data_IF_136196060905
#
_entry.id   IF_136196060905
#
_cell.length_a   1.000
_cell.length_b   1.000
_cell.length_c   1.000
_cell.angle_alpha   90.00
_cell.angle_beta   90.00
_cell.angle_gamma   90.00
#
_symmetry.space_group_name_H-M   'P 1'
#
loop_
_entity.id
_entity.type
_entity.pdbx_description
1 polymer ?
#
# COMPACT_ATOMS: atom_id res chain seq x y z
N UNK A 1 -33.03 34.48 -14.01
CA UNK A 1 -31.86 34.70 -15.29
C UNK A 1 -31.12 33.57 -14.89
N UNK A 2 -30.81 32.57 -15.62
CA UNK A 2 -30.13 31.54 -15.03
C UNK A 2 -28.70 31.53 -15.40
N UNK A 3 -27.57 31.87 -14.47
CA UNK A 3 -26.77 32.07 -14.43
C UNK A 3 -25.43 31.46 -15.12
N UNK A 4 -24.73 32.29 -15.92
CA UNK A 4 -23.73 31.78 -17.28
C UNK A 4 -22.63 30.92 -16.09
N UNK A 5 -22.58 29.89 -16.05
CA UNK A 5 -21.76 28.82 -15.71
C UNK A 5 -20.35 29.19 -16.79
N UNK A 6 -19.24 29.40 -15.93
CA UNK A 6 -17.65 29.76 -16.50
C UNK A 6 -16.89 28.38 -16.40
N UNK A 7 -16.07 28.58 -17.45
CA UNK A 7 -14.72 27.12 -17.02
C UNK A 7 -14.38 27.26 -15.59
N UNK A 8 -13.75 28.24 -14.77
CA UNK A 8 -13.54 28.29 -13.72
C UNK A 8 -14.48 27.33 -12.91
N UNK A 9 -15.41 27.46 -12.86
CA UNK A 9 -16.71 27.12 -12.21
C UNK A 9 -16.91 25.40 -12.60
N UNK A 10 -17.02 25.35 -13.49
CA UNK A 10 -16.73 24.07 -14.08
C UNK A 10 -15.59 22.90 -13.95
N UNK A 11 -14.34 23.46 -13.61
CA UNK A 11 -12.87 23.22 -13.09
C UNK A 11 -13.29 22.70 -11.85
N UNK A 12 -13.93 23.87 -10.87
CA UNK A 12 -14.23 23.51 -8.82
C UNK A 12 -14.90 22.37 -9.02
N UNK A 13 -15.80 22.39 -10.09
CA UNK A 13 -17.39 20.95 -9.98
C UNK A 13 -16.15 19.63 -9.78
N UNK A 14 -15.86 19.60 -11.14
CA UNK A 14 -14.77 18.44 -11.41
C UNK A 14 -13.63 17.98 -10.56
N UNK A 15 -13.38 18.91 -9.61
CA UNK A 15 -12.23 18.83 -9.08
C UNK A 15 -12.98 18.36 -7.32
N UNK A 16 -14.15 18.55 -6.95
CA UNK A 16 -14.71 18.23 -5.92
C UNK A 16 -15.83 17.33 -6.00
N UNK A 17 -15.73 16.79 -7.24
CA UNK A 17 -16.56 15.23 -7.71
C UNK A 17 -15.25 14.43 -7.58
N UNK A 18 -14.01 14.66 -8.14
CA UNK A 18 -12.98 13.72 -8.08
C UNK A 18 -12.87 13.68 -6.60
N UNK A 19 -12.41 14.51 -6.18
CA UNK A 19 -12.48 14.42 -4.80
C UNK A 19 -13.49 13.77 -3.87
N UNK A 20 -14.19 13.77 -3.89
CA UNK A 20 -15.28 13.01 -3.40
C UNK A 20 -15.68 11.73 -4.03
N UNK A 21 -15.19 11.49 -5.04
CA UNK A 21 -14.88 10.05 -5.35
C UNK A 21 -13.87 9.28 -4.55
N UNK A 22 -12.79 9.85 -4.49
CA UNK A 22 -11.66 9.01 -3.87
C UNK A 22 -11.82 9.34 -2.51
N UNK A 23 -12.33 10.18 -1.68
CA UNK A 23 -13.05 9.68 -0.50
C UNK A 23 -13.98 8.80 -0.22
N UNK A 24 -14.53 8.30 -1.25
CA UNK A 24 -15.55 7.40 -0.97
C UNK A 24 -14.44 5.81 -1.16
N UNK A 25 -13.70 5.70 -2.19
CA UNK A 25 -12.93 4.80 -2.37
C UNK A 25 -12.14 4.22 -1.16
N UNK A 26 -11.69 5.28 -0.66
CA UNK A 26 -10.70 5.24 0.79
C UNK A 26 -11.77 4.63 1.99
N UNK A 27 -12.72 5.18 2.26
CA UNK A 27 -13.36 4.58 3.05
C UNK A 27 -13.90 3.12 2.92
N UNK A 28 -14.15 2.94 1.19
CA UNK A 28 -14.35 1.48 1.09
C UNK A 28 -13.58 0.49 1.61
N UNK A 29 -12.10 1.24 0.82
CA UNK A 29 -10.95 0.41 1.03
C UNK A 29 -10.50 0.26 2.46
N UNK A 30 -10.81 1.11 3.75
CA UNK A 30 -10.66 1.24 4.89
C UNK A 30 -11.77 -0.20 5.44
N UNK A 31 -12.81 -0.03 5.21
CA UNK A 31 -13.81 -1.08 5.59
C UNK A 31 -13.35 -2.75 5.17
N UNK A 32 -12.86 -2.73 4.21
CA UNK A 32 -12.29 -4.26 3.38
C UNK A 32 -11.81 -5.21 4.69
N UNK A 33 -12.02 -6.43 4.17
CA UNK A 33 -11.47 -7.27 5.43
C UNK A 33 -10.33 -7.81 5.56
N UNK A 34 -9.39 -7.02 4.58
CA UNK A 34 -7.99 -6.48 5.09
C UNK A 34 -7.25 -5.97 5.92
N UNK A 35 -8.32 -5.36 6.74
CA UNK A 35 -8.11 -3.87 7.76
C UNK A 35 -9.03 -4.29 8.75
N UNK A 36 -9.80 -5.41 8.73
CA UNK A 36 -10.98 -5.54 9.72
C UNK A 36 -10.47 -5.58 11.36
N UNK A 37 -9.13 -6.04 11.20
CA UNK A 37 -8.55 -5.83 12.81
C UNK A 37 -7.30 -4.38 13.14
N UNK A 38 -7.39 -3.73 12.18
CA UNK A 38 -6.53 -2.48 12.35
C UNK A 38 -7.76 -1.28 13.12
N UNK A 39 -6.93 -0.52 13.93
CA UNK A 39 -7.47 0.55 14.58
C UNK A 39 -6.64 1.40 13.70
N UNK A 40 -7.24 2.77 13.20
CA UNK A 40 -6.47 3.65 12.72
C UNK A 40 -7.06 4.92 13.61
N UNK A 41 -5.59 6.07 13.99
CA UNK A 41 -6.27 7.19 14.73
C UNK A 41 -6.59 8.63 14.09
N UNK A 42 -7.08 8.48 12.24
CA UNK A 42 -7.07 9.26 11.69
C UNK A 42 -8.41 8.99 11.03
N UNK A 43 -8.75 9.50 10.14
CA UNK A 43 -9.71 9.34 9.39
C UNK A 43 -9.59 9.02 7.31
N UNK A 44 -10.44 8.64 6.79
CA UNK A 44 -10.32 8.46 5.41
C UNK A 44 -10.66 10.22 4.45
N UNK A 45 -10.79 10.76 5.14
CA UNK A 45 -10.85 12.63 5.15
C UNK A 45 -9.05 12.86 5.14
N UNK A 46 -8.84 12.70 6.36
CA UNK A 46 -7.16 13.04 6.59
C UNK A 46 -6.45 12.46 5.45
N UNK A 47 -7.01 11.31 5.55
CA UNK A 47 -5.62 10.73 3.87
C UNK A 47 -5.59 11.74 2.65
N UNK A 48 -7.17 11.38 1.98
CA UNK A 48 -7.38 12.31 0.86
C UNK A 48 -6.97 13.49 0.82
N UNK A 49 -6.88 14.45 1.84
CA UNK A 49 -6.54 15.78 2.08
C UNK A 49 -4.65 15.73 1.76
N UNK A 50 -4.34 14.54 1.87
CA UNK A 50 -2.41 14.49 2.21
C UNK A 50 -2.36 14.13 0.75
N UNK A 51 -3.20 13.37 0.07
CA UNK A 51 -2.97 12.57 -0.99
C UNK A 51 -1.95 13.39 -2.08
N UNK A 52 -2.18 14.85 -2.46
CA UNK A 52 -2.38 15.33 -3.69
C UNK A 52 -2.87 14.85 -4.78
N UNK A 53 -2.49 16.01 -5.77
CA UNK A 53 -3.28 15.52 -7.26
C UNK A 53 -2.75 14.97 -8.27
N UNK A 54 -1.62 14.32 -7.79
CA UNK A 54 -0.40 13.42 -8.68
C UNK A 54 -0.36 12.19 -8.23
N UNK A 55 -1.04 11.29 -8.27
CA UNK A 55 -0.58 9.46 -7.64
C UNK A 55 0.67 8.90 -8.73
N UNK A 56 1.13 8.62 -7.93
CA UNK A 56 2.42 7.78 -8.69
C UNK A 56 1.73 6.27 -8.02
N UNK A 57 1.55 5.11 -9.06
CA UNK A 57 1.19 4.02 -9.00
C UNK A 57 2.40 3.11 -8.62
N UNK A 58 2.22 2.62 -7.19
CA UNK A 58 3.34 1.51 -6.57
C UNK A 58 2.95 -0.04 -6.82
N UNK A 59 2.67 0.22 -7.92
CA UNK A 59 2.27 -1.79 -8.61
C UNK A 59 3.40 -2.84 -8.29
N UNK A 60 4.83 -2.44 -8.04
CA UNK A 60 5.10 -3.37 -7.13
C UNK A 60 4.76 -4.02 -5.88
N UNK A 61 4.88 -2.30 -5.12
CA UNK A 61 4.70 -2.82 -3.57
C UNK A 61 2.81 -3.27 -3.59
N UNK A 62 1.92 -3.01 -3.90
CA UNK A 62 1.16 -3.33 -4.34
C UNK A 62 0.44 -4.68 -4.86
N UNK A 63 1.17 -5.40 -5.27
CA UNK A 63 1.00 -6.75 -5.54
C UNK A 63 1.53 -7.38 -4.51
N UNK A 64 2.66 -7.03 -4.15
CA UNK A 64 3.69 -7.75 -3.22
C UNK A 64 3.00 -8.18 -1.82
N UNK A 65 2.19 -6.98 -1.80
CA UNK A 65 1.43 -6.92 -0.30
C UNK A 65 0.09 -7.46 -0.36
N UNK A 66 -0.53 -7.31 -1.37
CA UNK A 66 -1.63 -8.37 -1.91
C UNK A 66 -1.10 -9.61 -1.37
N UNK A 67 -0.18 -10.20 -2.19
CA UNK A 67 0.06 -11.55 -2.38
C UNK A 67 0.79 -12.11 -1.39
N UNK A 68 1.72 -11.17 -0.39
CA UNK A 68 2.02 -11.86 0.98
C UNK A 68 1.11 -11.35 2.05
N UNK A 69 0.33 -10.60 1.98
CA UNK A 69 -1.02 -11.05 3.08
C UNK A 69 -1.39 -12.35 2.81
N UNK A 70 -2.04 -12.67 1.27
CA UNK A 70 -2.70 -13.57 1.44
C UNK A 70 -1.64 -15.79 1.91
N UNK A 71 -1.11 -15.16 1.31
CA UNK A 71 0.46 -16.03 2.12
C UNK A 71 0.13 -15.83 3.23
N UNK A 72 0.24 -15.05 4.19
CA UNK A 72 0.53 -15.28 5.23
C UNK A 72 -0.97 -15.83 6.21
N UNK A 73 -2.09 -15.47 5.19
CA UNK A 73 -3.36 -15.63 6.16
C UNK A 73 -3.48 -17.15 5.67
N UNK A 74 -3.38 -17.88 4.66
CA UNK A 74 -3.21 -19.44 4.73
C UNK A 74 -2.37 -19.83 5.85
N UNK A 75 -0.84 -19.77 5.77
CA UNK A 75 -0.47 -19.75 6.69
C UNK A 75 -0.74 -20.41 8.11
N UNK A 76 -1.61 -19.24 8.72
CA UNK A 76 -2.03 -18.49 9.89
C UNK A 76 -3.25 -19.74 10.00
N UNK A 77 -4.08 -19.62 9.14
CA UNK A 77 -5.29 -21.18 9.75
C UNK A 77 -4.50 -22.18 9.28
N UNK A 78 -3.27 -22.54 8.72
CA UNK A 78 -2.56 -23.75 8.74
C UNK A 78 -2.05 -24.31 9.57
N UNK A 79 -1.64 -23.19 10.85
CA UNK A 79 -0.81 -23.56 11.73
C UNK A 79 0.59 -23.46 11.30
N UNK A 80 0.69 -22.70 10.24
CA UNK A 80 2.28 -22.93 9.58
C UNK A 80 3.40 -21.76 9.77
N UNK A 81 4.15 -21.77 9.80
CA UNK A 81 4.66 -20.62 9.49
C UNK A 81 5.60 -20.28 8.27
N UNK A 82 6.17 -18.93 7.91
CA UNK A 82 7.30 -19.13 6.49
C UNK A 82 8.97 -18.63 7.58
N UNK A 83 9.93 -19.09 7.41
CA UNK A 83 11.22 -18.78 7.85
C UNK A 83 11.86 -17.80 6.60
N UNK A 84 12.75 -16.77 7.03
CA UNK A 84 13.36 -16.04 6.50
C UNK A 84 14.48 -15.62 7.06
N UNK A 85 15.48 -15.17 6.45
CA UNK A 85 16.65 -14.60 6.62
C UNK A 85 16.55 -13.14 5.69
N UNK A 86 17.89 -12.22 6.22
CA UNK A 86 18.63 -11.21 5.72
C UNK A 86 19.16 -11.24 4.71
N UNK A 87 19.24 -11.51 3.19
CA UNK A 87 20.90 -11.37 2.29
C UNK A 87 21.29 -10.35 2.65
N UNK A 88 22.72 -10.36 2.69
CA UNK A 88 23.37 -8.69 2.50
C UNK A 88 23.85 -8.12 1.40
N UNK A 89 22.96 -8.82 0.11
CA UNK A 89 23.65 -8.37 -0.85
C UNK A 89 22.29 -8.91 -2.12
N UNK A 90 22.01 -8.37 -3.45
CA UNK A 90 20.92 -8.84 -4.29
C UNK A 90 21.84 -10.43 -4.85
N UNK A 91 22.69 -10.78 -4.64
CA UNK A 91 22.91 -11.85 -5.38
C UNK A 91 22.32 -12.64 -4.08
N UNK A 92 22.31 -12.66 -2.90
CA UNK A 92 22.24 -13.67 -1.80
C UNK A 92 20.76 -13.51 -2.14
N UNK A 93 20.11 -12.13 -2.04
CA UNK A 93 18.62 -12.02 -2.51
C UNK A 93 18.02 -13.21 -3.40
N UNK A 94 18.67 -13.14 -4.49
CA UNK A 94 18.81 -14.38 -5.76
C UNK A 94 18.66 -15.49 -5.27
N UNK A 95 20.08 -15.91 -4.38
CA UNK A 95 20.12 -17.28 -4.25
C UNK A 95 19.19 -17.74 -2.81
N UNK A 96 18.66 -16.87 -1.86
CA UNK A 96 17.39 -17.23 -1.06
C UNK A 96 15.70 -17.54 -1.89
N UNK A 97 15.58 -17.05 -2.91
CA UNK A 97 14.42 -17.10 -3.79
C UNK A 97 14.68 -18.69 -4.70
N UNK A 98 15.89 -18.35 -4.87
CA UNK A 98 16.13 -20.08 -5.74
C UNK A 98 16.37 -21.24 -4.55
N UNK A 99 16.31 -21.11 -3.25
CA UNK A 99 16.53 -21.80 -2.24
C UNK A 99 15.10 -22.02 -2.07
N UNK A 100 14.29 -21.54 -1.97
CA UNK A 100 12.75 -21.60 -1.94
C UNK A 100 12.36 -20.75 -0.78
N UNK A 101 12.77 -19.62 -0.25
CA UNK A 101 12.80 -18.97 0.47
C UNK A 101 11.70 -18.09 -0.38
N UNK A 102 10.15 -17.35 0.17
CA UNK A 102 9.22 -17.03 -0.50
C UNK A 102 8.73 -14.96 0.16
N UNK A 103 9.67 -15.27 1.40
CA UNK A 103 9.69 -13.46 1.79
C UNK A 103 11.38 -13.63 2.18
N UNK A 104 11.35 -12.21 2.09
CA UNK A 104 13.09 -11.93 2.41
C UNK A 104 12.26 -10.61 3.51
N UNK A 105 13.51 -10.70 4.64
CA UNK A 105 13.38 -9.91 5.59
C UNK A 105 14.41 -8.89 5.24
N UNK A 106 14.17 -7.33 5.68
CA UNK A 106 15.67 -6.55 5.08
C UNK A 106 15.39 -5.85 6.53
N UNK A 107 16.60 -6.37 7.17
CA UNK A 107 17.35 -6.10 8.37
C UNK A 107 18.18 -4.70 8.46
N UNK A 108 17.59 -3.59 8.80
CA UNK A 108 18.12 -2.76 8.67
C UNK A 108 19.72 -2.50 9.78
N UNK A 109 19.78 -3.26 10.38
CA UNK A 109 21.11 -3.90 11.33
C UNK A 109 22.44 -4.66 10.09
N UNK A 110 22.20 -5.20 9.22
CA UNK A 110 23.22 -5.73 7.99
C UNK A 110 23.08 -4.34 6.90
N UNK A 111 22.19 -3.85 6.80
CA UNK A 111 22.56 -2.61 5.78
C UNK A 111 23.20 -1.14 6.27
N UNK A 112 23.18 -1.47 7.83
CA UNK A 112 24.15 -0.44 8.48
C UNK A 112 25.91 -1.30 8.54
N UNK A 113 25.80 -2.05 8.97
CA UNK A 113 27.19 -3.04 8.95
C UNK A 113 27.89 -3.08 7.46
N UNK A 114 26.88 -2.99 6.56
CA UNK A 114 27.95 -2.58 5.06
C UNK A 114 28.86 -1.76 5.16
N UNK A 115 28.29 -0.61 5.67
CA UNK A 115 29.61 0.35 5.76
C UNK A 115 30.15 0.73 4.56
N UNK A 116 29.84 1.73 3.92
CA UNK A 116 30.09 2.29 2.41
C UNK A 116 30.86 1.71 1.45
#
# INVERSE_FOLDING_TARGET
>A
MPAKITRLDARRDNEAMAWARELHETETWFQSQRFSHITRLHTPFEVVSLRGSLQEDSTIARESATKMHDYLQRLFVEKKQETTYGPFSPTGAVRAVMEGIKVLYLGGWATSAKGS
#
